data_IF_256811684131
#
_entry.id   IF_256811684131
#
_cell.length_a   1.000
_cell.length_b   1.000
_cell.length_c   1.000
_cell.angle_alpha   90.00
_cell.angle_beta   90.00
_cell.angle_gamma   90.00
#
_symmetry.space_group_name_H-M   'P 1'
#
loop_
_entity.id
_entity.type
_entity.pdbx_description
1 polymer ?
#
# COMPACT_ATOMS: atom_id res chain seq x y z
N UNK A 1 -14.34 -4.56 -0.29
CA UNK A 1 -13.74 -3.16 -0.30
C UNK A 1 -12.25 -3.01 -0.82
N UNK A 2 -11.90 -2.17 -1.44
CA UNK A 2 -10.46 -1.63 -1.28
C UNK A 2 -9.71 -0.91 -0.16
N UNK A 3 -9.23 -1.65 0.81
CA UNK A 3 -9.29 -0.60 1.92
C UNK A 3 -8.23 1.08 1.54
N UNK A 4 -7.35 0.27 1.01
CA UNK A 4 -5.87 1.59 0.75
C UNK A 4 -6.45 3.05 0.28
N UNK A 5 -7.36 2.64 -0.85
CA UNK A 5 -8.05 3.86 -1.29
C UNK A 5 -9.48 4.42 -0.96
N UNK A 6 -10.06 3.28 -0.12
CA UNK A 6 -11.68 3.20 0.60
C UNK A 6 -12.74 3.29 -1.15
N UNK A 7 -12.35 2.13 -1.57
CA UNK A 7 -13.79 2.14 -2.66
C UNK A 7 -14.05 0.56 -2.82
N UNK A 8 -15.50 0.55 -3.74
CA UNK A 8 -15.60 -0.59 -3.98
C UNK A 8 -14.37 -1.33 -5.00
N UNK A 9 -14.90 -2.36 -4.81
CA UNK A 9 -13.93 -3.38 -5.84
C UNK A 9 -14.48 -2.61 -7.45
N UNK A 10 -15.43 -3.03 -7.68
CA UNK A 10 -16.35 -2.47 -9.13
C UNK A 10 -15.34 -1.25 -9.54
N UNK A 11 -15.38 -0.55 -8.58
CA UNK A 11 -14.56 1.08 -8.88
C UNK A 11 -13.37 0.84 -9.69
N UNK A 12 -12.66 0.00 -8.56
CA UNK A 12 -11.03 -0.36 -8.88
C UNK A 12 -10.68 -1.13 -10.40
N UNK A 13 -11.94 -1.87 -10.64
CA UNK A 13 -11.83 -2.90 -11.98
C UNK A 13 -12.43 -2.00 -12.86
N UNK A 14 -13.28 -0.65 -13.13
CA UNK A 14 -13.83 0.44 -13.96
C UNK A 14 -11.92 1.18 -13.96
N UNK A 15 -11.04 1.83 -12.80
CA UNK A 15 -10.08 2.16 -12.93
C UNK A 15 -8.91 1.38 -13.61
N UNK A 16 -9.07 -0.05 -13.87
CA UNK A 16 -7.96 -0.93 -14.68
C UNK A 16 -8.78 -1.22 -16.14
N UNK A 17 -9.63 -0.57 -16.05
CA UNK A 17 -10.43 -0.56 -17.66
C UNK A 17 -10.03 0.65 -18.41
N UNK A 18 -9.86 1.50 -17.63
CA UNK A 18 -10.17 3.36 -17.74
C UNK A 18 -9.07 4.61 -17.58
N UNK A 19 -7.94 3.68 -17.47
CA UNK A 19 -6.27 4.36 -17.46
C UNK A 19 -6.14 4.61 -16.06
N UNK A 20 -6.76 4.63 -14.71
CA UNK A 20 -6.82 5.03 -13.25
C UNK A 20 -8.05 5.82 -12.57
N UNK A 21 -7.66 5.72 -11.76
CA UNK A 21 -8.30 6.69 -10.83
C UNK A 21 -8.35 8.06 -11.22
N UNK A 22 -9.42 8.79 -11.31
CA UNK A 22 -9.91 10.29 -11.37
C UNK A 22 -9.97 11.26 -10.34
N UNK A 23 -9.67 11.11 -9.02
CA UNK A 23 -9.44 11.82 -8.30
C UNK A 23 -7.92 11.95 -7.67
N UNK A 24 -7.73 13.05 -7.11
CA UNK A 24 -5.90 13.65 -6.95
C UNK A 24 -6.11 12.27 -5.67
N UNK A 25 -6.64 12.34 -4.84
CA UNK A 25 -6.63 11.59 -3.33
C UNK A 25 -6.25 10.09 -3.96
N UNK A 26 -7.51 9.45 -4.64
CA UNK A 26 -7.06 7.90 -4.73
C UNK A 26 -5.81 7.70 -6.06
N UNK A 27 -5.32 8.65 -6.91
CA UNK A 27 -4.41 8.85 -7.62
C UNK A 27 -3.15 8.45 -6.99
N UNK A 28 -3.15 10.00 -5.66
CA UNK A 28 -1.67 9.84 -4.77
C UNK A 28 -1.60 8.47 -3.58
N UNK A 29 -2.48 7.90 -3.47
CA UNK A 29 -2.51 6.64 -3.06
C UNK A 29 -2.36 5.51 -3.19
N UNK A 30 -2.56 5.32 -4.72
CA UNK A 30 -2.28 4.46 -5.53
C UNK A 30 -0.77 5.04 -6.18
N UNK A 31 -0.13 5.52 -6.46
CA UNK A 31 1.00 5.94 -6.40
C UNK A 31 2.46 5.50 -5.38
N UNK A 32 1.88 5.88 -4.12
CA UNK A 32 2.46 6.16 -3.00
C UNK A 32 2.65 4.15 -2.60
N UNK A 33 1.56 3.72 -2.89
CA UNK A 33 1.64 2.20 -2.60
C UNK A 33 2.21 1.75 -3.07
N UNK A 34 2.25 1.73 -4.76
CA UNK A 34 2.75 0.95 -5.83
C UNK A 34 5.02 1.25 -5.57
N UNK A 35 5.14 2.68 -5.01
CA UNK A 35 6.36 2.86 -4.87
C UNK A 35 6.79 1.89 -3.46
N UNK A 36 6.10 1.64 -2.37
CA UNK A 36 6.41 0.69 -1.72
C UNK A 36 5.86 -1.02 -1.97
N UNK A 37 5.23 -0.95 -2.62
CA UNK A 37 4.96 -2.31 -3.31
C UNK A 37 6.27 -2.66 -4.25
N UNK A 38 6.89 -1.88 -5.16
CA UNK A 38 7.78 -2.48 -5.73
C UNK A 38 9.00 -2.41 -4.78
N UNK A 39 9.64 -1.17 -3.78
CA UNK A 39 10.26 -1.55 -3.19
C UNK A 39 10.59 -3.16 -2.15
N UNK A 40 9.22 -3.48 -1.90
CA UNK A 40 9.39 -4.81 -1.13
C UNK A 40 9.30 -5.93 -2.43
N UNK A 41 8.89 -5.61 -3.27
CA UNK A 41 8.90 -6.77 -4.49
C UNK A 41 10.32 -6.78 -4.89
N UNK A 42 11.39 -6.11 -4.94
CA UNK A 42 12.99 -6.20 -4.74
C UNK A 42 13.71 -7.26 -4.40
N UNK A 43 13.00 -7.84 -3.50
CA UNK A 43 13.78 -8.58 -2.28
C UNK A 43 12.85 -10.24 -1.76
N UNK A 44 11.24 -9.37 -1.71
CA UNK A 44 10.73 -10.79 -1.79
C UNK A 44 9.26 -11.01 -2.44
N UNK A 45 9.17 -12.06 -2.34
CA UNK A 45 7.73 -12.51 -3.24
C UNK A 45 6.80 -12.31 -2.78
N UNK A 46 5.45 -12.13 -4.20
CA UNK A 46 3.97 -10.84 -4.09
C UNK A 46 3.26 -11.35 -2.67
N UNK A 47 3.30 -13.16 -2.35
CA UNK A 47 2.96 -13.31 -0.90
C UNK A 47 3.35 -12.61 -0.25
N UNK A 48 4.37 -12.83 0.03
CA UNK A 48 5.64 -12.05 1.20
C UNK A 48 4.54 -10.75 1.70
N UNK A 49 4.95 -9.66 0.47
CA UNK A 49 4.41 -8.49 0.32
C UNK A 49 3.07 -8.23 0.84
N UNK A 50 2.33 -9.29 -0.06
CA UNK A 50 0.73 -8.93 0.47
C UNK A 50 0.84 -9.52 2.25
N UNK A 51 1.46 -10.44 2.59
CA UNK A 51 1.03 -10.53 4.25
C UNK A 51 1.81 -9.43 4.75
N UNK A 52 2.88 -8.75 4.39
CA UNK A 52 3.43 -7.22 5.20
C UNK A 52 2.50 -6.40 5.25
N UNK A 53 1.67 -6.25 3.73
CA UNK A 53 0.55 -5.33 4.09
C UNK A 53 -0.82 -5.41 4.93
N UNK A 54 -1.27 -6.47 5.31
CA UNK A 54 -2.08 -7.16 5.90
C UNK A 54 -1.77 -7.44 7.76
N UNK A 55 -0.68 -7.73 7.74
CA UNK A 55 -0.01 -7.89 9.02
C UNK A 55 0.39 -7.00 10.05
N UNK A 56 0.38 -6.73 11.23
CA UNK A 56 0.62 -5.89 12.23
C UNK A 56 2.00 -5.06 11.69
N UNK A 57 2.13 -4.38 12.44
CA UNK A 57 3.84 -3.75 12.10
C UNK A 57 3.74 -2.68 13.60
N UNK A 58 5.10 -3.57 13.91
CA UNK A 58 5.08 -2.43 15.15
C UNK A 58 6.29 -1.33 15.18
N UNK A 59 6.12 -0.82 13.94
CA UNK A 59 6.88 0.52 13.40
C UNK A 59 5.81 1.88 13.00
N UNK A 60 4.53 1.13 12.91
CA UNK A 60 3.53 1.55 12.72
C UNK A 60 2.58 1.39 14.38
N UNK A 61 2.75 1.73 15.19
CA UNK A 61 2.31 1.59 16.26
C UNK A 61 1.01 0.14 16.31
N UNK A 62 1.53 -0.98 15.59
CA UNK A 62 1.00 -2.23 15.46
C UNK A 62 -0.15 -2.27 14.77
N UNK A 63 -0.60 -1.37 14.13
CA UNK A 63 -1.62 -0.95 12.72
C UNK A 63 -0.83 -1.63 11.26
N UNK A 64 -1.95 -1.76 10.54
CA UNK A 64 -1.49 -2.76 9.76
C UNK A 64 -1.06 -1.75 8.36
N UNK A 65 -0.10 -1.86 7.86
CA UNK A 65 0.43 -0.64 6.72
C UNK A 65 -1.06 -0.43 5.58
N UNK A 66 -1.52 -1.64 5.18
CA UNK A 66 -2.93 -1.00 4.11
C UNK A 66 -3.73 0.01 5.37
N UNK A 67 -4.21 -0.08 6.03
CA UNK A 67 -4.91 0.87 7.01
C UNK A 67 -4.24 2.03 6.72
N UNK A 68 -2.98 2.36 7.85
CA UNK A 68 -2.04 3.58 8.25
C UNK A 68 -1.79 4.03 6.39
N UNK A 69 -2.16 3.30 5.23
CA UNK A 69 -2.03 3.94 3.76
C UNK A 69 -3.23 4.66 3.66
N UNK A 70 -4.15 4.17 4.06
CA UNK A 70 -6.04 4.87 3.89
C UNK A 70 -5.95 6.14 4.15
N UNK A 71 -5.27 6.56 5.78
CA UNK A 71 -5.29 7.31 6.43
C UNK A 71 -4.20 8.37 5.66
N UNK A 72 -3.47 7.96 4.72
CA UNK A 72 -2.95 8.62 3.81
C UNK A 72 -1.50 9.29 4.64
N UNK A 73 -0.94 8.14 5.88
CA UNK A 73 0.12 8.22 5.99
C UNK A 73 1.31 7.35 5.21
N UNK A 74 1.26 7.78 3.96
CA UNK A 74 1.98 6.71 2.70
C UNK A 74 3.67 7.16 3.90
N UNK A 75 4.39 8.28 4.07
CA UNK A 75 5.24 8.48 4.53
C UNK A 75 5.92 7.51 5.67
N UNK A 76 5.02 7.36 6.55
CA UNK A 76 5.33 6.14 7.72
C UNK A 76 5.58 5.00 6.99
N UNK A 77 4.52 4.37 6.36
CA UNK A 77 4.61 3.62 5.57
C UNK A 77 5.82 3.01 4.53
N UNK A 78 6.34 4.10 4.15
CA UNK A 78 7.55 4.05 3.48
C UNK A 78 8.57 3.43 4.53
N UNK A 79 8.72 4.34 5.52
CA UNK A 79 10.14 4.45 5.99
C UNK A 79 10.12 2.97 6.96
N UNK A 80 9.04 2.15 7.58
CA UNK A 80 8.85 0.79 8.07
C UNK A 80 9.29 -0.19 6.88
N UNK A 81 8.97 0.05 5.41
CA UNK A 81 8.96 -0.93 4.47
C UNK A 81 10.88 -0.87 4.21
N UNK A 82 11.08 0.54 4.44
CA UNK A 82 12.74 0.53 4.02
C UNK A 82 13.68 0.26 5.17
N UNK A 83 12.83 0.00 6.12
CA UNK A 83 13.58 -0.47 7.86
C UNK A 83 13.60 -2.14 7.77
N UNK A 84 12.26 -2.54 7.19
CA UNK A 84 12.10 -4.19 6.88
C UNK A 84 13.03 -4.66 6.07
N UNK A 85 12.83 -3.81 4.34
CA UNK A 85 13.98 -4.57 3.64
C UNK A 85 15.55 -3.68 3.70
N UNK A 86 16.01 -3.43 4.91
CA UNK A 86 17.68 -3.22 5.29
C UNK A 86 17.73 -4.53 6.67
N UNK A 87 16.44 -5.41 7.04
CA UNK A 87 16.76 -6.40 8.37
C UNK A 87 16.88 -7.77 8.00
N UNK A 88 16.25 -7.89 6.56
CA UNK A 88 15.92 -8.95 5.50
C UNK A 88 17.07 -9.35 4.83
#
# INVERSE_FOLDING_TARGET
>A
MAVIVDRDVKTITRWTADQGPSGDEEQRRVIDTLQIVELLLAEDSPSVVRSWFMGMNPQLDDQNPAEVLAEGRAREVMAAARAYANEA
#
